data_IF_420177335114
#
_entry.id   IF_420177335114
#
_cell.length_a   1.000
_cell.length_b   1.000
_cell.length_c   1.000
_cell.angle_alpha   90.00
_cell.angle_beta   90.00
_cell.angle_gamma   90.00
#
_symmetry.space_group_name_H-M   'P 1'
#
loop_
_entity.id
_entity.type
_entity.pdbx_description
1 polymer ?
#
# COMPACT_ATOMS: atom_id res chain seq x y z
N UNK A 1 12.38 23.23 15.48
CA UNK A 1 14.08 22.98 15.31
C UNK A 1 14.57 23.42 13.63
N UNK A 2 13.51 23.82 12.95
CA UNK A 2 13.28 25.16 12.01
C UNK A 2 13.84 26.47 12.32
N UNK A 3 14.15 27.03 13.57
CA UNK A 3 14.60 28.08 13.74
C UNK A 3 15.54 28.22 14.41
N UNK A 4 16.82 26.79 14.19
CA UNK A 4 18.03 26.76 14.49
C UNK A 4 18.83 26.86 13.74
N UNK A 5 18.45 27.22 12.36
CA UNK A 5 19.28 27.25 11.59
C UNK A 5 20.57 25.96 11.06
N UNK A 6 20.22 25.24 11.59
CA UNK A 6 20.64 23.79 10.37
C UNK A 6 20.80 23.63 9.80
N UNK A 7 22.37 23.65 9.43
CA UNK A 7 23.04 23.47 7.99
C UNK A 7 22.46 21.91 7.28
N UNK A 8 22.56 20.62 8.48
CA UNK A 8 22.71 19.64 8.40
C UNK A 8 21.77 18.87 9.09
N UNK A 9 20.60 18.12 8.33
CA UNK A 9 20.25 17.12 8.82
C UNK A 9 20.15 15.77 8.69
N UNK A 10 20.25 14.39 9.59
CA UNK A 10 20.55 13.17 9.50
C UNK A 10 19.06 12.98 9.92
N UNK A 11 18.32 12.32 8.98
CA UNK A 11 17.23 11.46 9.58
C UNK A 11 17.22 10.16 9.99
N UNK A 12 16.56 9.52 10.47
CA UNK A 12 17.01 8.21 11.00
C UNK A 12 17.21 6.93 9.65
N UNK A 13 16.26 7.42 8.15
CA UNK A 13 16.27 6.92 7.39
C UNK A 13 16.28 7.52 6.15
N UNK A 14 16.28 7.18 5.19
CA UNK A 14 16.75 8.11 3.63
C UNK A 14 18.10 8.79 3.94
N UNK A 15 18.40 9.84 2.63
CA UNK A 15 19.09 10.58 2.77
C UNK A 15 19.67 11.97 3.46
N UNK A 16 20.91 12.18 3.63
CA UNK A 16 21.20 13.32 4.61
C UNK A 16 20.73 14.79 3.38
N UNK A 17 19.57 15.62 4.65
CA UNK A 17 19.36 16.98 3.55
C UNK A 17 20.37 17.91 4.22
N UNK A 18 21.05 18.60 3.25
CA UNK A 18 22.18 19.88 3.76
C UNK A 18 21.51 21.01 3.36
N UNK A 19 21.96 22.05 3.74
CA UNK A 19 21.49 23.59 3.61
C UNK A 19 20.34 23.95 4.39
N UNK A 20 20.03 25.00 5.19
CA UNK A 20 19.10 25.54 6.12
C UNK A 20 17.93 26.09 5.34
N UNK A 21 17.94 26.36 3.93
CA UNK A 21 16.80 26.85 3.37
C UNK A 21 15.65 25.56 3.21
N UNK A 22 16.56 24.24 2.57
CA UNK A 22 15.95 22.57 2.04
C UNK A 22 15.68 21.84 3.52
N UNK A 23 16.18 22.24 4.56
CA UNK A 23 15.59 21.74 5.99
C UNK A 23 14.43 22.33 6.57
N UNK A 24 14.55 23.78 6.22
CA UNK A 24 13.37 24.47 6.45
C UNK A 24 12.24 24.19 5.52
N UNK A 25 12.06 24.35 4.87
CA UNK A 25 11.25 23.63 3.39
C UNK A 25 11.22 21.99 4.31
N UNK A 26 11.67 21.53 3.94
CA UNK A 26 11.40 20.00 4.32
C UNK A 26 10.59 19.66 5.40
N UNK A 27 11.13 20.46 6.70
CA UNK A 27 10.71 20.01 7.76
C UNK A 27 8.99 21.20 8.14
N UNK A 28 8.93 22.04 7.28
CA UNK A 28 7.69 22.60 6.84
C UNK A 28 6.66 21.96 6.09
N UNK A 29 7.10 21.50 5.25
CA UNK A 29 6.02 20.62 4.01
C UNK A 29 5.82 19.59 4.69
N UNK A 30 6.65 18.76 5.79
CA UNK A 30 5.92 17.89 6.55
C UNK A 30 5.13 18.11 7.42
N UNK A 31 5.42 19.20 8.01
CA UNK A 31 4.45 19.69 9.16
C UNK A 31 2.66 20.10 8.66
N UNK A 32 3.24 20.73 7.59
CA UNK A 32 1.76 20.80 7.06
C UNK A 32 0.86 19.87 6.71
N UNK A 33 1.70 18.87 6.04
CA UNK A 33 0.90 17.32 5.64
C UNK A 33 0.19 16.56 6.84
N UNK A 34 1.22 16.49 7.67
CA UNK A 34 0.48 16.07 8.87
C UNK A 34 -0.50 16.59 9.80
N UNK A 35 0.06 18.39 9.94
CA UNK A 35 -1.23 18.62 10.52
C UNK A 35 -2.39 19.06 10.16
N UNK A 36 -2.58 18.78 8.61
CA UNK A 36 -3.79 19.02 7.67
C UNK A 36 -4.32 18.20 7.53
N UNK A 37 -3.58 16.46 7.97
CA UNK A 37 -4.52 14.96 7.84
C UNK A 37 -4.71 15.17 9.75
N UNK A 38 -4.45 15.63 10.18
CA UNK A 38 -5.07 15.98 11.81
C UNK A 38 -6.34 16.64 11.69
N UNK A 39 -5.78 17.47 11.41
CA UNK A 39 -6.97 18.68 11.04
C UNK A 39 -8.29 18.22 10.37
N UNK A 40 -8.33 17.85 9.27
CA UNK A 40 -9.51 16.94 8.55
C UNK A 40 -10.35 16.07 9.01
N UNK A 41 -9.56 15.03 9.66
CA UNK A 41 -9.86 14.06 10.10
C UNK A 41 -10.53 14.41 11.04
N UNK A 42 -10.20 15.20 11.94
CA UNK A 42 -10.66 15.47 13.30
C UNK A 42 -11.62 16.23 13.60
N UNK A 43 -12.17 16.81 11.90
CA UNK A 43 -12.95 18.55 12.06
C UNK A 43 -14.31 17.01 11.21
N UNK A 44 -13.89 15.58 10.18
CA UNK A 44 -15.02 15.13 10.27
C UNK A 44 -15.55 14.17 11.32
N UNK A 45 -14.56 13.69 12.13
CA UNK A 45 -15.03 13.01 13.32
C UNK A 45 -15.94 13.66 13.87
N UNK A 46 -15.49 15.22 13.95
CA UNK A 46 -16.63 16.16 14.94
C UNK A 46 -17.81 16.37 15.01
N UNK A 47 -17.62 16.25 12.74
CA UNK A 47 -18.99 16.65 12.43
C UNK A 47 -20.02 14.83 12.51
N UNK A 48 -19.59 13.98 13.44
CA UNK A 48 -20.38 12.70 13.19
C UNK A 48 -20.06 11.81 12.15
N UNK A 49 -18.71 11.67 11.69
CA UNK A 49 -18.84 11.48 9.89
C UNK A 49 -18.39 9.56 10.14
N UNK A 50 -18.41 8.83 9.25
CA UNK A 50 -18.87 7.02 9.62
C UNK A 50 -16.81 7.21 9.21
N UNK A 51 -16.43 6.50 9.57
CA UNK A 51 -14.68 6.15 9.21
C UNK A 51 -14.57 6.07 7.38
N UNK A 52 -15.36 5.69 7.20
CA UNK A 52 -15.59 5.43 5.97
C UNK A 52 -15.67 6.97 4.82
N UNK A 53 -16.57 7.61 5.54
CA UNK A 53 -16.55 9.07 5.03
C UNK A 53 -14.98 10.03 5.28
N UNK A 54 -14.95 9.62 6.52
CA UNK A 54 -13.43 10.43 7.03
C UNK A 54 -12.04 9.57 6.08
N UNK A 55 -11.95 8.82 5.61
CA UNK A 55 -10.98 8.02 4.54
C UNK A 55 -10.99 8.44 3.09
N UNK A 56 -12.33 8.57 3.00
CA UNK A 56 -12.62 9.10 1.87
C UNK A 56 -12.65 10.74 1.55
N UNK A 57 -13.05 11.57 2.68
CA UNK A 57 -12.66 12.47 2.48
C UNK A 57 -11.86 13.29 2.84
N UNK A 58 -11.05 12.82 3.71
CA UNK A 58 -9.44 13.93 3.85
C UNK A 58 -8.82 13.75 2.55
N UNK A 59 -7.94 14.75 2.43
CA UNK A 59 -6.98 14.56 1.20
C UNK A 59 -6.08 15.91 1.71
N UNK A 60 -4.92 14.62 1.09
CA UNK A 60 -3.25 15.42 1.19
C UNK A 60 -3.46 16.88 0.47
N UNK A 61 -2.60 17.99 1.04
CA UNK A 61 -2.73 19.33 0.15
C UNK A 61 -1.82 19.14 -1.21
N UNK A 62 -2.43 19.81 -2.23
CA UNK A 62 -1.88 19.31 -3.44
C UNK A 62 -0.51 20.10 -3.27
N UNK A 63 0.11 19.21 -4.76
CA UNK A 63 1.49 19.30 -4.62
C UNK A 63 2.80 18.38 -3.21
N UNK A 64 2.52 18.27 -2.40
CA UNK A 64 2.73 18.00 -1.47
C UNK A 64 3.69 15.96 -1.62
N UNK A 65 2.65 15.66 -1.81
CA UNK A 65 3.43 14.09 -2.43
C UNK A 65 4.20 13.54 -3.27
N UNK A 66 3.98 15.10 -4.35
CA UNK A 66 4.94 14.94 -5.13
C UNK A 66 6.45 15.31 -5.07
N UNK A 67 6.46 16.03 -3.52
CA UNK A 67 8.04 16.05 -3.36
C UNK A 67 8.89 14.64 -2.75
N UNK A 68 10.00 14.51 -3.10
CA UNK A 68 10.28 13.38 -3.00
C UNK A 68 10.67 12.42 -1.88
N UNK A 69 10.52 13.40 -0.33
CA UNK A 69 10.59 13.22 1.07
C UNK A 69 9.25 13.03 1.58
N UNK A 70 8.27 13.17 0.50
CA UNK A 70 6.88 12.78 1.29
C UNK A 70 6.25 11.84 0.31
N UNK A 71 7.24 11.06 -0.89
CA UNK A 71 6.61 10.47 -1.46
C UNK A 71 5.96 9.18 -0.30
N UNK A 72 4.77 8.16 -0.21
CA UNK A 72 4.59 7.27 0.22
C UNK A 72 4.93 5.88 -0.01
N UNK A 73 6.38 5.88 0.28
CA UNK A 73 7.10 5.20 -0.05
C UNK A 73 7.16 4.07 1.34
N UNK A 74 6.79 3.99 2.29
CA UNK A 74 7.02 2.90 3.51
C UNK A 74 4.98 2.72 3.98
N UNK A 75 5.05 4.36 4.70
CA UNK A 75 3.66 4.66 5.05
C UNK A 75 2.71 5.25 4.18
N UNK A 76 1.07 5.68 4.12
CA UNK A 76 0.61 6.37 3.43
C UNK A 76 -0.30 6.88 3.72
N UNK A 77 -0.88 8.46 3.41
CA UNK A 77 -1.90 9.36 4.00
C UNK A 77 -2.90 8.52 5.14
N UNK A 78 -3.27 7.51 3.99
CA UNK A 78 -4.41 6.64 4.10
C UNK A 78 -4.69 5.50 5.89
N UNK A 79 -3.16 5.14 6.13
CA UNK A 79 -3.01 4.83 7.33
C UNK A 79 -2.62 6.00 8.26
N UNK A 80 -2.31 7.10 7.79
CA UNK A 80 -2.02 7.68 9.25
C UNK A 80 -3.49 8.33 9.53
N UNK A 81 -4.90 8.76 9.11
CA UNK A 81 -6.16 8.89 8.88
C UNK A 81 -6.40 7.58 9.70
N UNK A 82 -6.06 6.13 9.67
CA UNK A 82 -6.82 5.53 10.16
C UNK A 82 -6.40 5.27 11.87
N UNK A 83 -4.94 5.26 11.94
CA UNK A 83 -4.67 5.57 13.13
C UNK A 83 -4.82 6.94 14.50
N UNK A 84 -5.29 8.16 13.38
CA UNK A 84 -6.15 9.18 14.21
C UNK A 84 -7.66 8.38 14.32
N UNK A 85 -7.65 8.47 13.83
CA UNK A 85 -9.43 7.55 13.72
C UNK A 85 -9.00 6.19 15.21
N UNK A 86 -8.36 5.71 15.15
CA UNK A 86 -7.76 5.05 15.80
C UNK A 86 -7.85 5.66 17.63
N UNK A 87 -6.78 6.65 17.14
CA UNK A 87 -6.14 7.13 18.69
C UNK A 87 -7.14 7.87 19.10
N UNK A 88 -8.05 8.75 18.53
CA UNK A 88 -9.55 9.68 19.16
C UNK A 88 -10.18 8.58 19.11
N UNK A 89 -11.19 8.17 18.14
CA UNK A 89 -12.12 7.52 18.41
C UNK A 89 -12.01 6.19 18.45
N UNK A 90 -11.14 5.29 18.58
CA UNK A 90 -11.00 3.79 19.18
C UNK A 90 -11.34 2.95 18.02
N UNK A 91 -12.08 2.12 18.46
CA UNK A 91 -12.29 1.07 17.04
C UNK A 91 -13.42 0.74 16.59
N UNK A 92 -14.41 1.48 16.77
CA UNK A 92 -15.23 1.30 16.30
C UNK A 92 -15.51 2.47 14.88
N UNK A 93 -15.93 2.07 13.81
CA UNK A 93 -16.16 2.65 12.47
C UNK A 93 -17.37 3.75 12.17
N UNK A 94 -18.26 3.68 13.40
CA UNK A 94 -19.78 4.43 13.37
C UNK A 94 -20.50 3.96 12.63
N UNK A 95 -20.47 2.26 12.21
CA UNK A 95 -21.10 1.32 11.25
C UNK A 95 -21.86 0.24 12.33
N UNK A 96 -23.34 0.77 12.87
CA UNK A 96 -24.00 -0.04 14.03
C UNK A 96 -23.58 -1.71 13.25
N UNK A 97 -23.51 -2.11 12.28
CA UNK A 97 -23.16 -3.40 11.38
C UNK A 97 -22.06 -4.50 12.46
N UNK A 98 -20.93 -3.18 12.66
CA UNK A 98 -19.84 -3.41 12.85
C UNK A 98 -19.79 -3.38 14.26
N UNK A 99 -20.60 -3.00 14.78
CA UNK A 99 -20.67 -3.40 16.45
C UNK A 99 -20.66 -4.40 17.49
N UNK A 100 -21.30 -5.22 16.48
CA UNK A 100 -20.83 -6.80 17.15
C UNK A 100 -21.28 -7.60 15.86
N UNK A 101 -20.48 -8.05 14.92
CA UNK A 101 -20.53 -8.19 13.81
C UNK A 101 -20.50 -9.85 13.72
N UNK A 102 -21.83 -10.53 12.76
CA UNK A 102 -21.08 -11.98 12.18
C UNK A 102 -19.86 -12.75 12.09
N UNK A 103 -19.93 -13.93 11.88
CA UNK A 103 -18.21 -14.07 11.71
C UNK A 103 -18.23 -14.17 10.52
N UNK A 104 -17.45 -13.75 9.89
CA UNK A 104 -16.73 -12.81 8.18
C UNK A 104 -17.24 -14.55 7.35
N UNK A 105 -16.72 -15.50 7.55
CA UNK A 105 -17.51 -16.68 6.92
C UNK A 105 -18.92 -16.81 6.13
N UNK A 106 -19.63 -16.78 7.97
CA UNK A 106 -21.02 -16.48 7.88
C UNK A 106 -21.72 -15.74 7.12
N UNK A 107 -21.76 -14.23 6.77
CA UNK A 107 -21.69 -12.99 6.21
C UNK A 107 -21.29 -13.36 4.65
N UNK A 108 -20.08 -13.95 4.20
CA UNK A 108 -20.01 -14.26 3.23
C UNK A 108 -20.76 -15.56 2.28
N UNK A 109 -20.83 -16.02 2.99
CA UNK A 109 -21.99 -17.49 2.57
C UNK A 109 -22.98 -16.81 2.11
N UNK A 110 -24.05 -16.36 2.95
CA UNK A 110 -25.18 -15.19 2.83
C UNK A 110 -25.62 -14.25 1.34
N UNK A 111 -24.07 -13.77 0.91
CA UNK A 111 -23.89 -12.71 0.40
C UNK A 111 -23.56 -13.66 -0.64
N UNK A 112 -22.68 -14.84 -1.02
CA UNK A 112 -22.68 -15.52 -2.09
C UNK A 112 -23.85 -15.85 -2.67
N UNK A 113 -24.61 -16.72 -1.24
CA UNK A 113 -26.52 -17.39 -1.56
C UNK A 113 -26.92 -16.10 -2.56
N UNK A 114 -26.91 -14.94 -2.11
CA UNK A 114 -28.19 -14.18 -2.57
C UNK A 114 -27.27 -13.40 -4.40
N UNK A 115 -26.32 -14.06 -4.48
CA UNK A 115 -25.39 -13.44 -5.38
C UNK A 115 -25.67 -14.67 -6.67
N UNK A 116 -25.72 -15.18 -6.26
CA UNK A 116 -26.02 -17.05 -7.19
C UNK A 116 -24.69 -17.78 -6.88
N UNK A 117 -24.32 -17.58 -5.49
CA UNK A 117 -22.91 -18.44 -5.52
C UNK A 117 -22.02 -17.94 -5.50
N UNK A 118 -20.35 -18.25 -4.77
CA UNK A 118 -19.53 -17.95 -4.46
C UNK A 118 -18.42 -17.67 -6.03
N UNK A 119 -18.93 -18.58 -6.48
CA UNK A 119 -18.16 -18.58 -8.15
C UNK A 119 -18.85 -16.88 -8.86
N UNK A 120 -19.95 -16.95 -8.67
CA UNK A 120 -20.55 -15.61 -8.80
C UNK A 120 -19.81 -14.26 -8.68
N UNK A 121 -19.71 -14.47 -7.03
CA UNK A 121 -19.02 -13.25 -6.84
C UNK A 121 -17.42 -13.09 -7.10
N UNK A 122 -16.86 -14.20 -7.57
CA UNK A 122 -15.31 -13.95 -7.78
C UNK A 122 -15.46 -13.60 -9.66
N UNK A 123 -16.83 -13.78 -10.57
CA UNK A 123 -16.90 -13.60 -11.83
C UNK A 123 -16.99 -11.88 -12.01
N UNK A 124 -18.01 -11.80 -10.84
CA UNK A 124 -17.84 -10.24 -10.70
C UNK A 124 -16.71 -9.26 -10.51
N UNK A 125 -15.82 -10.04 -9.42
CA UNK A 125 -14.48 -9.58 -9.28
C UNK A 125 -13.56 -9.49 -10.13
N UNK A 126 -13.70 -10.54 -11.08
CA UNK A 126 -12.80 -10.63 -12.32
C UNK A 126 -13.78 -9.36 -13.64
N UNK A 127 -14.58 -9.16 -13.83
CA UNK A 127 -15.61 -8.04 -14.57
C UNK A 127 -14.96 -6.58 -13.61
N UNK A 128 -14.75 -6.59 -12.62
CA UNK A 128 -14.62 -5.05 -11.74
C UNK A 128 -13.10 -4.77 -11.68
N UNK A 129 -12.60 -5.67 -11.86
CA UNK A 129 -10.79 -6.02 -12.01
C UNK A 129 -10.64 -5.37 -13.67
N UNK A 130 -11.28 -5.83 -14.68
CA UNK A 130 -11.06 -5.47 -16.26
C UNK A 130 -11.48 -4.00 -16.28
N UNK A 131 -12.20 -3.53 -15.82
CA UNK A 131 -13.09 -1.94 -15.17
C UNK A 131 -11.80 -1.00 -14.49
N UNK A 132 -11.16 -1.39 -13.86
CA UNK A 132 -9.95 -1.21 -13.32
C UNK A 132 -10.57 -0.71 -11.50
N UNK A 133 -11.82 -1.50 -11.04
CA UNK A 133 -12.32 -1.47 -10.28
C UNK A 133 -11.63 -1.81 -9.39
N UNK A 134 -10.06 -1.69 -8.74
CA UNK A 134 -9.76 -2.78 -8.01
C UNK A 134 -9.99 -3.01 -6.30
N UNK A 135 -10.27 -1.66 -5.68
CA UNK A 135 -10.87 -1.90 -4.50
C UNK A 135 -12.01 -2.61 -4.09
N UNK A 136 -13.07 -2.24 -5.20
CA UNK A 136 -14.01 -3.34 -5.15
C UNK A 136 -13.98 -4.87 -5.75
N UNK A 137 -13.36 -5.12 -6.82
CA UNK A 137 -12.92 -6.26 -6.89
C UNK A 137 -12.37 -6.94 -5.73
N UNK A 138 -11.00 -6.15 -5.10
CA UNK A 138 -10.91 -7.15 -4.01
C UNK A 138 -12.26 -7.52 -2.38
N UNK A 139 -13.14 -6.33 -2.62
CA UNK A 139 -14.31 -7.14 -1.44
C UNK A 139 -15.01 -7.87 -2.09
N UNK A 140 -15.38 -8.36 -3.25
CA UNK A 140 -15.85 -9.09 -3.90
C UNK A 140 -14.89 -10.74 -3.75
N UNK A 141 -13.63 -10.69 -4.49
CA UNK A 141 -13.07 -11.88 -4.37
C UNK A 141 -12.82 -11.92 -3.04
N UNK A 142 -12.39 -11.54 -1.88
CA UNK A 142 -12.06 -12.25 -0.55
C UNK A 142 -13.76 -12.31 -0.19
N UNK A 143 -14.69 -11.86 0.05
CA UNK A 143 -16.07 -12.18 -0.12
C UNK A 143 -16.22 -13.97 -0.43
N UNK A 144 -15.70 -13.97 -2.02
CA UNK A 144 -15.82 -15.19 -2.63
C UNK A 144 -15.29 -16.20 -1.83
N UNK A 145 -13.79 -15.96 -1.19
CA UNK A 145 -12.84 -16.69 -0.97
C UNK A 145 -13.36 -17.81 0.30
N UNK A 146 -13.55 -16.30 1.23
CA UNK A 146 -14.38 -16.73 2.72
C UNK A 146 -15.82 -17.29 2.37
N UNK A 147 -16.80 -17.29 1.18
CA UNK A 147 -18.04 -18.43 1.61
C UNK A 147 -17.70 -19.69 0.56
N UNK A 148 -15.77 -19.74 0.09
CA UNK A 148 -15.74 -21.09 -0.29
C UNK A 148 -14.20 -21.08 -0.72
N UNK A 149 -13.53 -21.68 0.15
CA UNK A 149 -12.28 -21.48 0.55
C UNK A 149 -11.17 -22.56 0.21
N UNK A 150 -11.78 -23.49 -0.37
CA UNK A 150 -11.13 -24.17 -1.03
C UNK A 150 -11.45 -24.68 -2.47
N UNK A 151 -11.98 -23.84 -2.63
CA UNK A 151 -12.55 -23.74 -4.48
C UNK A 151 -11.51 -22.63 -5.15
N UNK A 152 -10.82 -23.69 -6.07
CA UNK A 152 -9.51 -23.52 -6.55
C UNK A 152 -9.57 -22.44 -7.72
N UNK A 153 -10.89 -22.11 -8.58
CA UNK A 153 -11.61 -20.94 -9.42
C UNK A 153 -12.01 -18.96 -8.66
N UNK A 154 -12.11 -20.20 -7.30
CA UNK A 154 -12.17 -18.32 -6.59
C UNK A 154 -11.20 -18.02 -6.05
N UNK A 155 -10.09 -19.47 -5.70
CA UNK A 155 -8.65 -18.58 -5.05
C UNK A 155 -7.84 -17.86 -6.46
N UNK A 156 -8.23 -18.26 -7.46
CA UNK A 156 -7.19 -18.28 -8.35
C UNK A 156 -8.02 -16.43 -8.75
N UNK A 157 -9.08 -16.00 -8.94
CA UNK A 157 -9.49 -14.95 -9.10
C UNK A 157 -8.86 -13.99 -7.86
N UNK A 158 -8.72 -14.17 -7.08
CA UNK A 158 -8.64 -13.61 -5.53
C UNK A 158 -7.11 -13.29 -5.84
N UNK A 159 -6.37 -14.59 -6.41
CA UNK A 159 -4.64 -14.22 -6.10
C UNK A 159 -4.43 -13.22 -7.71
N UNK A 160 -5.19 -13.20 -8.55
CA UNK A 160 -5.11 -12.01 -9.45
C UNK A 160 -5.53 -10.94 -9.27
N UNK A 161 -6.89 -10.46 -8.18
CA UNK A 161 -7.19 -9.52 -8.18
C UNK A 161 -6.12 -8.64 -6.91
N UNK A 162 -5.37 -9.70 -5.76
CA UNK A 162 -4.75 -8.86 -5.28
C UNK A 162 -3.19 -8.61 -5.57
N UNK A 163 -2.58 -9.70 -7.03
CA UNK A 163 -1.91 -9.45 -7.32
C UNK A 163 -1.81 -8.18 -8.19
N UNK A 164 -2.78 -7.77 -8.69
CA UNK A 164 -3.42 -6.49 -9.19
C UNK A 164 -3.17 -5.29 -8.41
N UNK A 165 -3.75 -5.44 -7.04
CA UNK A 165 -3.38 -4.57 -5.82
C UNK A 165 -2.16 -4.14 -5.89
N UNK A 166 -1.29 -5.19 -5.22
CA UNK A 166 0.01 -5.02 -5.01
C UNK A 166 0.28 -4.22 -6.10
N UNK A 167 0.57 -4.20 -7.16
CA UNK A 167 1.29 -3.15 -8.83
C UNK A 167 0.66 -2.05 -8.69
N UNK A 168 -0.73 -1.78 -7.96
CA UNK A 168 -0.79 -0.61 -8.16
C UNK A 168 -0.61 0.44 -6.97
N UNK A 169 -0.05 -0.48 -5.83
CA UNK A 169 0.58 0.50 -4.51
C UNK A 169 1.76 0.77 -4.67
N UNK A 170 2.29 2.09 -4.03
CA UNK A 170 3.29 2.53 -3.69
C UNK A 170 4.06 2.15 -2.51
N UNK A 171 3.43 1.98 -1.46
CA UNK A 171 3.29 1.63 0.13
C UNK A 171 4.28 0.07 -0.04
N UNK A 172 5.17 -0.05 0.55
CA UNK A 172 5.70 -1.39 0.81
C UNK A 172 5.06 -1.95 1.28
N UNK A 173 4.39 -1.18 2.78
CA UNK A 173 3.41 -1.87 3.68
C UNK A 173 2.16 -2.40 2.69
N UNK A 174 1.33 -1.53 1.85
CA UNK A 174 0.00 -1.91 0.90
C UNK A 174 0.49 -3.29 0.37
N UNK A 175 1.83 -3.01 -0.57
CA UNK A 175 2.26 -4.28 -1.47
C UNK A 175 2.70 -5.27 -1.12
N UNK A 176 3.19 -5.14 0.48
CA UNK A 176 3.33 -6.51 0.88
C UNK A 176 2.42 -7.09 1.28
N UNK A 177 1.36 -6.30 1.97
CA UNK A 177 -0.09 -7.37 2.60
C UNK A 177 -0.45 -8.01 1.25
N UNK A 178 -0.87 -6.93 0.04
CA UNK A 178 -1.61 -7.54 -0.98
C UNK A 178 -0.85 -8.78 -1.94
N UNK A 179 0.69 -8.93 -1.94
CA UNK A 179 1.53 -9.86 -2.14
C UNK A 179 1.09 -10.97 -1.48
N UNK A 180 1.63 -11.06 -0.23
CA UNK A 180 0.80 -12.17 0.74
C UNK A 180 -0.22 -12.45 0.37
N UNK A 181 -1.20 -11.64 0.19
CA UNK A 181 -2.57 -12.17 -0.17
C UNK A 181 -2.88 -13.14 -1.48
N UNK A 182 -2.49 -12.73 -2.43
CA UNK A 182 -1.84 -13.07 -3.48
C UNK A 182 -1.54 -14.73 -3.78
N UNK A 183 -0.35 -14.48 -2.83
CA UNK A 183 0.35 -15.66 -2.70
C UNK A 183 -0.25 -16.82 -2.20
N UNK A 184 -0.75 -16.23 -0.61
CA UNK A 184 -1.80 -17.46 -0.08
C UNK A 184 -3.13 -18.43 -0.99
N UNK A 185 -3.68 -16.92 -1.67
CA UNK A 185 -4.41 -17.35 -3.28
C UNK A 185 -4.05 -18.49 -4.12
N UNK A 186 -2.91 -18.21 -4.77
CA UNK A 186 -2.24 -18.93 -5.71
C UNK A 186 -1.87 -20.10 -5.28
N UNK A 187 -1.44 -20.47 -3.63
CA UNK A 187 -1.18 -21.75 -3.17
C UNK A 187 -2.44 -22.59 -3.69
N UNK A 188 -3.93 -22.25 -2.76
CA UNK A 188 -5.05 -22.96 -2.81
C UNK A 188 -5.44 -23.20 -3.83
N UNK A 189 -5.19 -22.41 -4.77
CA UNK A 189 -5.53 -22.69 -6.75
C UNK A 189 -4.61 -23.45 -7.56
N UNK A 190 -3.25 -23.85 -7.19
CA UNK A 190 -2.42 -24.75 -7.65
C UNK A 190 -1.74 -25.87 -7.16
N UNK A 191 -2.84 -25.84 -5.79
CA UNK A 191 -2.02 -27.31 -4.98
C UNK A 191 -1.10 -26.80 -4.13
N UNK A 192 -0.28 -26.17 -3.90
CA UNK A 192 0.92 -25.81 -3.14
C UNK A 192 0.65 -25.38 -1.99
N UNK A 193 1.77 -24.45 -1.43
CA UNK A 193 2.25 -23.84 -0.36
C UNK A 193 2.96 -22.44 -0.44
N UNK A 194 2.34 -21.93 0.75
CA UNK A 194 2.73 -20.16 0.76
C UNK A 194 4.19 -19.75 0.35
N UNK A 195 5.03 -20.97 1.14
CA UNK A 195 6.37 -20.65 0.72
C UNK A 195 6.69 -20.76 -0.23
N UNK A 196 6.28 -21.35 -1.58
CA UNK A 196 6.40 -22.02 -2.74
C UNK A 196 6.10 -21.15 -3.47
N UNK A 197 4.83 -20.51 -2.80
CA UNK A 197 4.04 -18.87 -4.18
C UNK A 197 4.80 -17.71 -3.58
N UNK A 198 5.65 -17.60 -2.76
CA UNK A 198 6.51 -16.22 -2.16
C UNK A 198 7.87 -16.16 -2.35
N UNK A 199 8.35 -17.90 -3.19
CA UNK A 199 9.63 -18.05 -3.92
C UNK A 199 9.68 -18.25 -5.17
N UNK A 200 8.34 -18.22 -5.83
CA UNK A 200 8.52 -18.56 -7.08
C UNK A 200 9.70 -17.71 -7.95
N UNK A 201 9.52 -16.31 -7.94
CA UNK A 201 9.85 -15.55 -8.52
C UNK A 201 11.43 -14.95 -8.04
N UNK A 202 12.33 -14.28 -9.08
CA UNK A 202 13.58 -13.96 -8.51
C UNK A 202 13.80 -12.83 -7.49
N UNK A 203 12.19 -12.19 -7.74
CA UNK A 203 12.33 -10.89 -6.78
C UNK A 203 11.87 -11.45 -5.83
N UNK A 204 10.79 -12.24 -5.49
CA UNK A 204 10.53 -13.14 -4.07
C UNK A 204 11.54 -13.90 -3.21
N UNK A 205 12.44 -14.46 -4.03
CA UNK A 205 13.76 -15.31 -4.16
C UNK A 205 14.82 -14.67 -3.17
N UNK A 206 14.84 -13.00 -3.85
CA UNK A 206 15.76 -11.78 -3.11
C UNK A 206 15.46 -11.33 -1.96
N UNK A 207 13.70 -11.50 -1.71
CA UNK A 207 13.02 -10.68 -0.41
C UNK A 207 13.31 -11.68 0.31
N UNK A 208 13.23 -12.92 0.31
CA UNK A 208 13.44 -14.01 1.60
C UNK A 208 14.55 -13.99 1.89
N UNK A 209 16.08 -13.60 0.97
CA UNK A 209 17.48 -14.17 1.46
C UNK A 209 17.19 -12.49 2.23
N UNK A 210 16.22 -11.93 2.39
CA UNK A 210 16.74 -10.37 3.10
C UNK A 210 17.40 -9.25 2.14
N UNK A 211 17.28 -9.35 1.15
CA UNK A 211 17.61 -8.74 0.10
C UNK A 211 16.72 -7.29 -0.85
N UNK A 212 16.46 -6.76 0.57
CA UNK A 212 15.31 -5.30 -0.15
C UNK A 212 16.23 -4.09 0.00
N UNK A 213 15.91 -3.89 -1.80
CA UNK A 213 16.75 -2.43 -2.10
C UNK A 213 15.21 -1.55 -1.92
N UNK A 214 15.24 -0.37 -1.19
CA UNK A 214 14.57 0.38 -0.78
C UNK A 214 15.04 1.70 -1.71
N UNK A 215 14.14 1.72 -2.74
CA UNK A 215 14.35 2.17 -3.97
C UNK A 215 15.16 1.24 -5.66
N UNK A 216 14.05 1.16 -6.44
CA UNK A 216 14.61 0.88 -8.10
C UNK A 216 14.75 2.63 -8.42
N UNK A 217 16.14 2.75 -8.57
CA UNK A 217 16.34 3.60 -9.67
C UNK A 217 16.63 2.74 -10.94
N UNK A 218 15.96 3.03 -11.66
CA UNK A 218 15.94 2.04 -13.34
C UNK A 218 17.57 2.83 -13.57
N UNK A 219 18.37 1.94 -14.00
CA UNK A 219 19.85 2.14 -14.32
C UNK A 219 19.73 2.34 -15.63
N UNK A 220 18.30 2.50 -16.33
CA UNK A 220 18.56 3.14 -17.98
C UNK A 220 18.64 4.47 -17.92
N UNK A 221 18.90 5.19 -17.12
CA UNK A 221 18.95 6.62 -17.43
C UNK A 221 19.91 7.60 -17.58
N UNK A 222 21.28 6.79 -16.99
CA UNK A 222 22.42 7.76 -16.99
C UNK A 222 23.38 7.35 -17.77
N UNK A 223 23.32 8.17 -18.77
CA UNK A 223 24.01 8.27 -20.04
C UNK A 223 24.93 9.34 -19.71
N UNK A 224 25.57 9.47 -18.93
CA UNK A 224 26.84 10.25 -19.02
C UNK A 224 28.10 9.94 -19.67
N UNK A 225 28.01 10.35 -20.94
CA UNK A 225 29.26 11.27 -21.67
C UNK A 225 30.57 10.69 -21.53
N UNK A 226 30.85 10.16 -22.74
CA UNK A 226 32.09 10.34 -23.39
C UNK A 226 33.03 11.27 -23.13
N UNK A 227 34.29 10.95 -22.09
CA UNK A 227 35.37 11.91 -22.52
C UNK A 227 36.81 11.42 -22.39
N UNK A 228 37.40 11.00 -23.50
CA UNK A 228 39.02 10.13 -23.68
C UNK A 228 40.11 10.87 -23.48
N UNK A 229 41.30 9.78 -23.69
CA UNK A 229 42.91 10.38 -23.47
C UNK A 229 43.05 10.14 -22.20
N UNK A 230 44.13 9.75 -21.89
CA UNK A 230 45.47 8.93 -22.19
C UNK A 230 46.46 7.63 -21.58
N UNK A 231 46.29 6.89 -21.52
CA UNK A 231 47.58 6.54 -22.16
C UNK A 231 48.74 6.87 -21.08
N UNK A 232 49.08 6.18 -20.19
CA UNK A 232 50.54 5.60 -19.53
C UNK A 232 50.53 4.16 -19.18
N UNK A 233 51.66 3.66 -19.95
CA UNK A 233 52.36 2.49 -19.51
C UNK A 233 53.43 2.85 -18.30
N UNK A 234 53.00 1.79 -17.37
CA UNK A 234 54.17 1.23 -16.23
C UNK A 234 54.78 0.16 -16.58
N UNK A 235 56.48 0.56 -16.76
CA UNK A 235 57.33 -0.30 -16.54
C UNK A 235 58.27 0.03 -16.11
N UNK A 236 58.88 -0.86 -14.92
CA UNK A 236 60.29 -1.24 -14.66
C UNK A 236 60.09 -1.63 -12.88
#
# INVERSE_FOLDING_TARGET
MQELGAEVLLPGHGVPILGADRIRQTLGDTAELLESLCTQTRDLMNAGARLDEVLHGVKVPPGLLEKPYLHPAYDEPEFVVRNLWRLWGGWYDQNPAHLKPAPEPALAAELADAAGGARALAQRAERLLGRGQLRLAAHLAETAALAAPADREVAQVRAEVFACRAKAETSTMARGVFHWAAAESAAIAEGTDLATELTRSDEGRRRAAGAVSVGVVDDDGCGCGAAGSTGIREGE
#
